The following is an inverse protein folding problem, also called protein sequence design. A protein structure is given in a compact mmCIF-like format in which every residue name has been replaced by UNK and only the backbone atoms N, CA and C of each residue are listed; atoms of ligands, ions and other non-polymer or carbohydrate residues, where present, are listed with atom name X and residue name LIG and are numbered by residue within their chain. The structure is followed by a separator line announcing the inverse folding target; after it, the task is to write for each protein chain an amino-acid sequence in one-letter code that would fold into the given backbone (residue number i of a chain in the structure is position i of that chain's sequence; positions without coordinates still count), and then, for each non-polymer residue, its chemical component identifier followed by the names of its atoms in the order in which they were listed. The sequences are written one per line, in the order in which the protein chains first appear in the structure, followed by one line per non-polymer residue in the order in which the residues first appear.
data_IF_779485051130
#
_entry.id   IF_779485051130
#
_cell.length_a   1.000
_cell.length_b   1.000
_cell.length_c   1.000
_cell.angle_alpha   90.00
_cell.angle_beta   90.00
_cell.angle_gamma   90.00
#
_symmetry.space_group_name_H-M   'P 1'
#
loop_
_entity.id
_entity.type
_entity.pdbx_description
1 polymer ?
#
# COMPACT_ATOMS: atom_id res chain seq x y z
N UNK A 1 30.34 26.22 -4.97
CA UNK A 1 29.28 25.25 -4.81
C UNK A 1 27.81 25.82 -3.87
N UNK A 2 26.78 26.32 -5.08
CA UNK A 2 25.52 26.49 -4.31
C UNK A 2 24.60 25.61 -3.43
N UNK A 3 24.64 25.63 -2.17
CA UNK A 3 23.59 24.61 -1.69
C UNK A 3 22.44 24.55 -2.19
N UNK A 4 23.09 23.13 -2.45
CA UNK A 4 21.28 22.72 -3.53
C UNK A 4 20.22 22.71 -2.47
N UNK A 5 19.18 23.36 -2.77
CA UNK A 5 17.97 23.77 -1.65
C UNK A 5 17.25 22.03 -1.36
N UNK A 6 17.30 22.19 -0.56
CA UNK A 6 16.83 20.26 -0.05
C UNK A 6 15.18 20.58 0.26
N UNK A 7 14.66 19.68 -0.58
CA UNK A 7 13.26 19.39 -1.20
C UNK A 7 12.52 19.30 0.09
N UNK A 8 11.72 19.82 0.44
CA UNK A 8 10.63 20.14 1.60
C UNK A 8 9.95 18.54 1.38
N UNK A 9 9.53 17.64 2.53
CA UNK A 9 8.65 16.91 2.32
C UNK A 9 7.50 16.79 3.55
N UNK A 10 6.55 16.45 3.27
CA UNK A 10 5.24 15.94 4.55
C UNK A 10 5.52 14.36 4.79
N UNK A 11 5.60 14.01 5.68
CA UNK A 11 5.36 12.51 5.97
C UNK A 11 4.21 12.43 7.39
N UNK A 12 3.53 11.97 6.72
CA UNK A 12 2.45 11.13 7.18
C UNK A 12 2.42 9.73 7.97
N UNK A 13 1.83 9.93 9.37
CA UNK A 13 2.37 8.17 10.28
C UNK A 13 0.53 8.23 9.96
N UNK A 14 0.32 7.07 8.88
CA UNK A 14 -0.74 6.59 9.06
C UNK A 14 -1.84 5.65 9.89
N UNK A 15 -3.13 5.84 10.14
CA UNK A 15 -3.40 5.53 11.90
C UNK A 15 -4.91 5.01 11.62
N UNK A 16 -5.90 4.21 12.27
CA UNK A 16 -7.20 3.67 12.44
C UNK A 16 -6.98 4.06 13.51
N UNK A 17 -6.40 3.96 14.89
CA UNK A 17 -6.24 4.48 16.18
C UNK A 17 -4.91 4.69 16.69
N UNK A 18 -5.45 5.61 18.07
CA UNK A 18 -4.35 6.57 18.19
C UNK A 18 -3.77 6.33 19.78
N UNK A 19 -3.35 5.03 20.10
CA UNK A 19 -2.72 4.72 21.66
C UNK A 19 -1.80 5.13 21.88
N UNK A 20 -0.82 4.89 23.24
CA UNK A 20 0.48 5.19 23.79
C UNK A 20 1.23 4.70 22.49
N UNK A 21 1.11 3.27 21.66
CA UNK A 21 2.37 2.48 21.04
C UNK A 21 2.00 3.28 20.14
N UNK A 22 1.29 3.32 19.25
CA UNK A 22 1.55 4.80 18.22
C UNK A 22 1.96 5.77 18.48
N UNK A 23 1.42 6.45 19.63
CA UNK A 23 2.26 7.51 19.81
C UNK A 23 3.58 7.82 20.01
N UNK A 24 3.98 6.25 20.70
CA UNK A 24 5.35 6.63 20.45
C UNK A 24 5.99 6.05 19.53
N UNK A 25 5.69 5.32 18.36
CA UNK A 25 6.07 4.63 17.40
C UNK A 25 6.08 6.05 16.26
N UNK A 26 5.27 6.87 16.24
CA UNK A 26 5.08 7.97 15.39
C UNK A 26 6.20 9.01 16.39
N UNK A 27 6.46 9.42 17.45
CA UNK A 27 7.20 10.10 17.66
C UNK A 27 9.40 9.30 17.48
N UNK A 28 8.85 8.03 17.70
CA UNK A 28 10.79 7.89 17.39
C UNK A 28 11.01 8.03 15.21
N UNK A 29 9.95 7.74 14.87
CA UNK A 29 9.43 8.45 13.31
C UNK A 29 9.97 9.86 13.40
N UNK A 30 9.02 10.69 13.53
CA UNK A 30 9.51 12.04 13.75
C UNK A 30 10.71 12.45 14.56
N UNK A 31 11.54 12.03 15.52
CA UNK A 31 12.24 12.16 16.10
C UNK A 31 14.00 11.99 14.86
N UNK A 32 13.40 10.91 13.74
CA UNK A 32 14.45 10.56 12.98
C UNK A 32 14.73 11.36 11.46
N UNK A 33 13.19 11.86 11.69
CA UNK A 33 12.95 12.93 10.45
C UNK A 33 14.34 14.27 10.46
N UNK A 34 15.11 14.27 9.25
CA UNK A 34 15.90 15.80 8.79
C UNK A 34 14.64 16.63 9.50
N UNK A 35 14.87 18.50 9.39
CA UNK A 35 14.58 18.84 9.40
C UNK A 35 13.48 19.70 8.19
N UNK A 36 14.00 19.41 7.06
CA UNK A 36 13.07 19.42 5.59
C UNK A 36 11.80 18.63 5.72
N UNK A 37 11.51 17.44 6.17
CA UNK A 37 10.60 16.27 6.50
C UNK A 37 9.63 17.11 7.77
N UNK A 38 8.44 17.44 7.96
CA UNK A 38 7.39 17.36 8.55
C UNK A 38 6.53 16.01 8.97
N UNK A 39 6.72 16.16 9.67
CA UNK A 39 6.34 14.67 11.00
C UNK A 39 4.27 15.06 11.03
N UNK A 40 3.91 14.12 10.68
CA UNK A 40 2.27 14.43 11.18
C UNK A 40 1.65 13.01 11.08
N UNK A 41 0.38 13.00 11.50
CA UNK A 41 -0.33 11.63 11.90
C UNK A 41 -1.40 12.10 11.56
N UNK A 42 -1.81 11.35 10.41
CA UNK A 42 -3.01 10.92 9.30
C UNK A 42 -3.88 10.06 10.01
N UNK A 43 -4.87 10.71 10.83
CA UNK A 43 -6.13 9.81 11.16
C UNK A 43 -7.26 9.74 10.76
N UNK A 44 -7.81 7.98 10.11
CA UNK A 44 -8.78 7.84 9.74
C UNK A 44 -10.06 7.71 10.51
N UNK A 45 -10.56 8.77 10.25
CA UNK A 45 -12.09 8.65 11.88
C UNK A 45 -13.02 7.39 10.90
N UNK A 46 -13.12 6.45 11.35
CA UNK A 46 -14.43 5.59 10.94
C UNK A 46 -15.45 6.16 11.07
N UNK A 47 -17.20 5.98 11.11
CA UNK A 47 -18.14 6.67 11.42
C UNK A 47 -18.30 5.85 12.61
N UNK A 48 -18.90 6.98 13.68
CA UNK A 48 -18.96 6.72 15.17
C UNK A 48 -18.07 6.63 15.57
N UNK A 49 -16.74 6.62 15.23
CA UNK A 49 -15.35 6.66 15.62
C UNK A 49 -15.25 7.96 16.58
N UNK A 50 -14.78 8.30 18.30
CA UNK A 50 -14.51 9.36 18.99
C UNK A 50 -13.23 9.43 18.34
N UNK A 51 -12.49 10.72 18.36
CA UNK A 51 -11.32 11.29 18.33
C UNK A 51 -10.02 10.55 19.82
N UNK A 52 -9.31 10.03 19.73
CA UNK A 52 -8.38 9.87 20.80
C UNK A 52 -8.13 11.11 21.19
N UNK A 53 -7.92 11.04 22.78
CA UNK A 53 -7.63 12.52 23.37
C UNK A 53 -6.23 12.90 22.87
N UNK A 54 -5.46 11.62 22.68
CA UNK A 54 -3.96 11.99 22.46
C UNK A 54 -3.41 12.70 21.36
N UNK A 55 -4.38 12.31 20.06
CA UNK A 55 -4.14 13.43 18.79
C UNK A 55 -3.81 14.96 19.38
N UNK A 56 -4.12 15.40 19.74
CA UNK A 56 -4.44 17.04 20.61
C UNK A 56 -2.85 17.22 20.89
N UNK A 57 -2.07 16.12 21.11
CA UNK A 57 -0.84 16.29 21.50
C UNK A 57 0.16 16.48 20.33
N UNK A 58 -0.24 15.90 19.28
CA UNK A 58 0.84 15.67 18.03
C UNK A 58 0.22 16.31 16.78
N UNK A 59 0.90 17.02 15.79
CA UNK A 59 0.43 17.38 14.57
C UNK A 59 -0.35 16.09 13.13
N UNK A 60 -1.23 16.82 13.19
CA UNK A 60 -2.59 15.72 13.01
C UNK A 60 -3.42 15.99 11.97
N UNK A 61 -4.20 15.64 11.16
CA UNK A 61 -5.03 15.67 9.81
C UNK A 61 -5.97 14.60 10.08
N UNK A 62 -7.30 14.87 9.92
CA UNK A 62 -8.36 13.76 10.88
C UNK A 62 -9.15 13.06 9.52
N UNK A 63 -9.02 12.58 8.83
CA UNK A 63 -9.91 11.93 7.44
C UNK A 63 -10.91 11.24 8.15
N UNK A 64 -12.27 11.53 7.47
CA UNK A 64 -13.38 11.04 8.17
C UNK A 64 -13.79 10.02 6.75
N UNK A 65 -14.17 8.96 7.02
CA UNK A 65 -14.75 7.81 5.99
C UNK A 65 -15.54 8.45 5.14
N UNK A 66 -16.55 9.19 4.79
CA UNK A 66 -17.49 9.81 4.37
C UNK A 66 -16.75 11.15 3.45
N UNK A 67 -15.50 11.38 3.93
CA UNK A 67 -15.05 12.18 3.01
C UNK A 67 -13.84 11.61 2.15
N UNK A 68 -13.77 10.14 2.65
CA UNK A 68 -13.29 9.14 1.29
C UNK A 68 -14.01 9.10 -0.08
N UNK A 69 -14.90 8.93 0.15
CA UNK A 69 -16.06 9.17 -0.84
C UNK A 69 -16.54 9.74 -1.80
N UNK A 70 -15.18 10.40 -2.14
CA UNK A 70 -15.06 11.24 -3.28
C UNK A 70 -15.79 11.40 -4.49
N UNK A 71 -17.20 12.13 -4.90
CA UNK A 71 -17.80 11.65 -6.08
C UNK A 71 -17.00 12.31 -7.21
N UNK A 72 -15.47 12.84 -7.12
CA UNK A 72 -14.79 12.95 -8.01
C UNK A 72 -13.99 11.96 -8.48
N UNK A 73 -13.77 10.98 -7.74
CA UNK A 73 -13.45 9.75 -7.85
C UNK A 73 -14.19 8.27 -8.31
N UNK A 74 -14.42 8.67 -9.26
CA UNK A 74 -15.65 7.60 -9.91
C UNK A 74 -15.75 6.30 -9.88
N UNK A 75 -14.53 5.64 -10.25
CA UNK A 75 -13.95 3.95 -10.38
C UNK A 75 -13.59 4.31 -8.96
N UNK A 76 -13.13 5.11 -8.27
CA UNK A 76 -12.09 4.39 -7.32
C UNK A 76 -12.29 4.57 -5.35
N UNK A 77 -13.84 5.76 -5.48
CA UNK A 77 -14.46 5.85 -4.75
C UNK A 77 -16.10 5.85 -4.57
N UNK A 78 -16.45 5.11 -5.66
CA UNK A 78 -17.79 5.29 -5.99
C UNK A 78 -18.64 4.03 -5.49
N UNK A 79 -20.05 3.48 -5.44
CA UNK A 79 -20.73 2.51 -5.83
C UNK A 79 -20.97 1.92 -4.20
N UNK A 80 -22.04 1.28 -4.07
CA UNK A 80 -22.77 0.16 -2.72
C UNK A 80 -21.77 -0.46 -2.61
N UNK A 81 -20.62 -1.22 -2.89
CA UNK A 81 -19.77 -2.08 -2.60
C UNK A 81 -18.57 -1.62 -2.14
N UNK A 82 -18.39 -0.37 -1.92
CA UNK A 82 -17.35 0.20 -1.46
C UNK A 82 -16.66 -0.04 -0.15
N UNK A 83 -15.60 -0.64 -0.08
CA UNK A 83 -14.95 -1.08 1.39
C UNK A 83 -14.03 -0.60 1.12
N UNK A 84 -12.82 0.62 2.21
CA UNK A 84 -11.67 0.64 2.62
C UNK A 84 -10.99 -0.20 2.01
N UNK A 85 -10.85 -1.36 3.04
CA UNK A 85 -9.33 -2.02 3.72
C UNK A 85 -9.79 -3.38 2.44
N UNK A 86 -11.06 -3.93 2.52
CA UNK A 86 -11.54 -4.84 1.56
C UNK A 86 -11.07 -4.74 -0.18
N UNK A 87 -11.09 -3.29 -0.99
CA UNK A 87 -10.97 -2.73 -1.79
C UNK A 87 -9.98 -2.67 -2.36
N UNK A 88 -8.79 -2.23 -1.30
CA UNK A 88 -7.56 -2.10 -1.08
C UNK A 88 -7.62 -0.49 -1.27
N UNK A 89 -8.45 0.71 -0.70
CA UNK A 89 -8.52 1.82 -0.94
C UNK A 89 -7.70 2.23 -0.12
N UNK A 90 -7.02 2.25 0.91
CA UNK A 90 -6.53 2.47 2.21
C UNK A 90 -5.30 3.87 1.63
N UNK A 91 -4.95 4.00 -0.09
CA UNK A 91 -4.47 4.90 -0.40
C UNK A 91 -4.71 6.19 -0.23
N UNK A 92 -6.15 6.24 0.02
CA UNK A 92 -7.19 7.46 -0.30
C UNK A 92 -6.94 8.09 0.94
N UNK A 93 -6.59 7.77 2.29
CA UNK A 93 -6.58 8.53 3.57
C UNK A 93 -5.10 9.13 3.02
N UNK A 94 -3.68 8.84 2.80
CA UNK A 94 -2.43 9.69 2.40
C UNK A 94 -3.33 10.51 1.66
N UNK A 95 -3.67 10.29 0.46
CA UNK A 95 -4.18 11.25 -0.61
C UNK A 95 -4.56 12.13 -0.60
N UNK A 96 -5.75 11.67 0.66
CA UNK A 96 -6.75 13.11 1.42
C UNK A 96 -5.80 14.37 2.16
N UNK A 97 -4.97 13.82 2.58
CA UNK A 97 -3.88 14.39 3.81
C UNK A 97 -3.20 15.13 2.49
N UNK A 98 -2.08 14.03 1.63
CA UNK A 98 -1.64 15.08 0.64
C UNK A 98 -2.60 16.29 0.16
N UNK A 99 -3.55 16.08 -0.41
CA UNK A 99 -4.06 17.18 -1.43
C UNK A 99 -4.76 18.16 -0.50
N UNK A 100 -4.75 18.08 0.80
CA UNK A 100 -5.07 19.20 1.79
C UNK A 100 -3.90 19.88 2.21
N UNK A 101 -2.79 19.49 2.13
CA UNK A 101 -1.33 19.97 2.69
C UNK A 101 -0.73 19.66 1.22
N UNK A 102 -0.94 20.91 0.21
CA UNK A 102 0.12 21.23 -0.60
C UNK A 102 1.42 22.05 -0.45
N UNK A 103 2.42 22.36 -0.90
CA UNK A 103 3.77 22.60 -1.08
C UNK A 103 4.62 22.06 -0.91
N UNK A 104 4.36 20.45 -0.99
CA UNK A 104 5.93 20.17 -0.47
C UNK A 104 6.60 19.53 -1.88
N UNK A 105 7.53 19.11 -2.01
CA UNK A 105 8.30 18.48 -3.02
C UNK A 105 7.91 17.06 -3.07
N UNK A 106 7.67 16.83 -1.88
CA UNK A 106 7.85 14.87 -1.88
C UNK A 106 6.64 14.52 -0.48
N UNK A 107 6.21 13.76 -0.25
CA UNK A 107 5.22 12.92 0.73
C UNK A 107 5.52 11.23 1.17
N UNK A 108 5.87 11.26 2.33
CA UNK A 108 5.86 10.03 2.79
C UNK A 108 4.60 9.45 2.94
N UNK A 109 4.36 8.38 3.25
CA UNK A 109 3.19 7.71 3.91
C UNK A 109 4.10 6.61 4.25
N UNK A 110 3.77 6.22 5.91
CA UNK A 110 3.84 4.89 6.46
C UNK A 110 2.54 4.41 7.87
N UNK A 111 2.64 3.61 7.35
CA UNK A 111 1.81 2.82 8.28
C UNK A 111 1.81 2.50 9.53
N UNK A 112 1.01 2.59 10.51
CA UNK A 112 1.58 2.95 11.84
C UNK A 112 2.01 1.37 12.83
N UNK A 113 1.62 0.22 11.96
CA UNK A 113 2.39 -1.17 11.99
C UNK A 113 3.61 -1.41 11.11
N UNK A 114 4.22 -0.52 10.79
CA UNK A 114 5.70 -0.49 9.72
C UNK A 114 6.57 -0.25 11.21
N UNK A 115 7.59 -0.79 11.55
CA UNK A 115 8.73 -0.64 12.07
C UNK A 115 9.93 -0.55 11.60
N UNK A 116 11.31 -0.22 12.06
CA UNK A 116 12.22 -0.10 11.47
C UNK A 116 13.27 0.06 12.54
N UNK A 117 14.06 -1.35 12.45
CA UNK A 117 15.19 -1.88 13.47
C UNK A 117 16.39 -0.59 13.57
N UNK A 118 16.83 0.10 12.59
CA UNK A 118 17.81 0.93 13.00
C UNK A 118 17.08 2.48 13.47
N UNK A 119 17.96 3.30 13.60
CA UNK A 119 17.49 4.84 13.55
C UNK A 119 16.54 4.90 12.71
N UNK A 120 15.71 6.01 12.47
CA UNK A 120 14.96 6.74 11.20
C UNK A 120 15.85 7.44 10.71
N UNK A 121 16.48 8.08 11.12
CA UNK A 121 17.19 9.11 10.36
C UNK A 121 18.43 8.22 9.17
N UNK A 122 18.83 7.18 9.54
CA UNK A 122 20.10 6.44 8.73
C UNK A 122 18.81 5.66 7.56
N UNK A 123 17.42 5.45 7.21
CA UNK A 123 16.10 5.21 7.02
C UNK A 123 16.19 6.79 5.72
N UNK A 124 15.81 7.69 6.58
CA UNK A 124 16.05 9.04 5.48
C UNK A 124 16.72 9.34 4.99
N UNK A 125 18.10 9.26 5.26
CA UNK A 125 19.52 9.98 5.07
C UNK A 125 19.48 8.64 3.80
N UNK A 126 19.46 7.49 3.64
CA UNK A 126 19.42 6.57 2.28
C UNK A 126 18.69 7.02 0.93
N UNK A 127 17.57 8.07 1.36
CA UNK A 127 16.70 8.61 0.07
C UNK A 127 16.77 9.81 -0.04
N UNK A 128 17.95 11.19 0.37
CA UNK A 128 17.92 12.17 0.58
C UNK A 128 18.05 12.68 -0.81
N UNK A 129 19.19 11.99 -1.73
CA UNK A 129 19.16 12.38 -2.90
C UNK A 129 18.00 12.15 -4.00
N UNK A 130 17.35 11.22 -3.63
CA UNK A 130 16.57 10.03 -4.43
C UNK A 130 15.69 10.63 -5.02
N UNK A 131 15.80 11.05 -6.36
CA UNK A 131 14.66 11.80 -7.08
C UNK A 131 13.79 11.12 -7.77
N UNK A 132 13.01 9.71 -7.88
CA UNK A 132 12.63 9.32 -8.34
C UNK A 132 10.92 9.60 -7.82
N UNK A 133 9.94 9.70 -8.78
CA UNK A 133 8.59 10.25 -8.28
C UNK A 133 7.73 9.04 -7.56
N UNK A 134 7.96 7.85 -7.63
CA UNK A 134 7.51 6.91 -6.21
C UNK A 134 8.94 6.43 -6.30
N UNK A 135 8.78 6.19 -4.59
CA UNK A 135 9.63 5.07 -4.06
C UNK A 135 8.91 4.31 -3.06
N UNK A 136 8.90 3.09 -3.38
CA UNK A 136 8.44 2.10 -2.70
C UNK A 136 8.69 0.57 -2.48
N UNK A 137 7.97 -0.61 -1.94
CA UNK A 137 8.30 -1.67 -1.90
C UNK A 137 7.79 -2.63 -2.83
N UNK A 138 8.40 -3.89 -3.60
CA UNK A 138 7.90 -5.29 -3.92
C UNK A 138 7.35 -4.78 -5.16
N UNK A 139 8.19 -4.07 -5.95
CA UNK A 139 7.74 -3.73 -7.27
C UNK A 139 7.80 -4.85 -8.36
N UNK A 140 7.11 -5.31 -8.77
CA UNK A 140 6.81 -6.53 -10.23
C UNK A 140 6.03 -6.20 -11.71
N UNK A 141 6.74 -6.66 -12.74
CA UNK A 141 5.86 -6.35 -13.75
C UNK A 141 4.06 -7.24 -13.72
N UNK A 142 3.27 -7.18 -14.84
CA UNK A 142 2.24 -7.79 -14.34
C UNK A 142 2.57 -9.51 -15.35
N UNK A 143 3.83 -9.23 -16.32
CA UNK A 143 4.58 -10.25 -16.93
C UNK A 143 4.98 -10.89 -16.08
N UNK A 144 5.16 -10.91 -15.20
CA UNK A 144 6.14 -11.75 -13.80
C UNK A 144 5.12 -12.45 -12.98
N UNK A 145 4.30 -11.91 -13.13
CA UNK A 145 2.96 -12.36 -11.91
C UNK A 145 1.88 -12.33 -13.07
N UNK A 146 1.16 -12.84 -13.49
CA UNK A 146 -0.12 -12.84 -14.47
C UNK A 146 -1.16 -13.14 -13.05
N UNK A 147 -0.77 -14.01 -12.33
CA UNK A 147 -1.71 -14.61 -11.80
C UNK A 147 -2.52 -14.29 -10.42
N UNK A 148 -1.48 -12.95 -10.08
CA UNK A 148 -1.77 -12.25 -9.21
C UNK A 148 -3.16 -11.46 -8.77
N UNK A 149 -4.10 -11.97 -7.63
CA UNK A 149 -5.36 -12.09 -7.39
C UNK A 149 -6.21 -10.88 -7.27
N UNK A 150 -5.08 -9.60 -7.46
CA UNK A 150 -5.98 -8.13 -7.26
C UNK A 150 -6.15 -7.56 -8.83
N UNK A 151 -5.67 -8.11 -9.99
CA UNK A 151 -5.28 -7.66 -11.53
C UNK A 151 -6.78 -7.34 -11.75
N UNK A 152 -7.69 -8.14 -11.05
CA UNK A 152 -9.11 -8.08 -11.86
C UNK A 152 -10.14 -6.73 -11.14
N UNK A 153 -9.57 -5.88 -10.06
CA UNK A 153 -9.66 -4.99 -9.78
C UNK A 153 -8.84 -4.27 -10.58
N UNK A 154 -8.03 -3.80 -11.34
CA UNK A 154 -7.65 -2.70 -11.78
C UNK A 154 -8.62 -2.54 -13.33
N UNK A 155 -9.34 -0.94 -12.82
CA UNK A 155 -9.66 -0.76 -14.33
C UNK A 155 -9.05 0.74 -14.50
N UNK A 156 -8.97 0.72 -16.05
CA UNK A 156 -8.55 2.33 -16.67
C UNK A 156 -9.18 2.72 -17.91
N UNK A 157 -9.54 3.53 -17.77
CA UNK A 157 -9.88 4.40 -19.59
C UNK A 157 -9.52 4.03 -20.76
N UNK A 158 -7.92 3.82 -20.27
CA UNK A 158 -7.04 3.39 -21.33
C UNK A 158 -6.01 2.06 -21.20
N UNK A 159 -5.42 1.54 -22.50
CA UNK A 159 -5.46 0.01 -22.70
C UNK A 159 -3.59 0.25 -21.57
N UNK A 160 -3.95 -1.29 -20.88
CA UNK A 160 -2.95 -1.53 -20.05
C UNK A 160 -2.02 -2.34 -20.87
N UNK A 161 -0.76 -2.05 -20.63
CA UNK A 161 -0.07 -3.13 -20.99
C UNK A 161 0.84 -3.96 -19.78
N UNK A 162 1.09 -5.15 -20.14
CA UNK A 162 1.71 -5.89 -19.27
C UNK A 162 3.33 -5.59 -19.01
N UNK A 163 4.12 -4.87 -19.46
CA UNK A 163 4.78 -4.12 -19.32
C UNK A 163 4.93 -2.91 -18.27
N UNK A 164 4.11 -2.16 -18.55
CA UNK A 164 3.73 -0.90 -17.93
C UNK A 164 2.65 -1.15 -16.67
N UNK A 165 2.24 -2.42 -16.51
CA UNK A 165 1.08 -2.76 -15.70
C UNK A 165 2.09 -3.16 -14.21
N UNK A 166 2.10 -2.70 -13.03
CA UNK A 166 2.71 -2.63 -11.64
C UNK A 166 1.94 -3.12 -10.43
N UNK A 167 2.65 -3.92 -9.95
CA UNK A 167 2.49 -4.52 -8.53
C UNK A 167 3.20 -4.10 -7.65
N UNK A 168 2.63 -3.36 -6.44
CA UNK A 168 3.51 -2.93 -5.77
C UNK A 168 3.33 -3.28 -3.97
N UNK A 169 3.74 -2.71 -3.06
CA UNK A 169 2.74 -2.75 -1.56
C UNK A 169 3.58 -1.60 -1.13
N UNK A 170 2.64 -1.24 -0.14
CA UNK A 170 2.23 0.30 0.11
C UNK A 170 2.26 0.39 1.32
N UNK A 171 3.09 -0.19 2.63
CA UNK A 171 2.92 0.39 3.88
C UNK A 171 3.64 1.63 4.09
N UNK A 172 5.23 1.44 3.04
CA UNK A 172 5.72 2.53 3.33
C UNK A 172 5.99 3.06 1.85
N UNK A 173 5.86 4.42 1.59
CA UNK A 173 6.56 4.63 0.34
C UNK A 173 7.05 6.59 0.48
N UNK A 174 7.16 6.74 -0.55
CA UNK A 174 7.61 8.11 -1.55
C UNK A 174 6.80 8.88 -2.54
N UNK A 175 5.95 9.77 -2.76
CA UNK A 175 5.19 9.89 -3.64
C UNK A 175 6.52 11.66 -4.31
N UNK A 176 6.23 12.08 -5.05
CA UNK A 176 7.00 13.21 -5.64
C UNK A 176 5.44 14.37 -5.29
N UNK A 177 5.31 15.61 -5.33
CA UNK A 177 4.07 16.08 -5.80
C UNK A 177 3.86 15.74 -7.13
N UNK A 178 4.56 15.54 -8.05
CA UNK A 178 4.05 15.60 -9.63
C UNK A 178 3.06 13.71 -9.39
N UNK A 179 3.76 12.92 -8.66
CA UNK A 179 3.48 11.80 -8.56
C UNK A 179 1.72 11.39 -8.07
N UNK A 180 1.66 12.81 -6.81
CA UNK A 180 0.12 12.80 -5.86
C UNK A 180 -0.29 13.49 -7.03
N UNK A 181 -0.45 14.37 -7.63
CA UNK A 181 -1.08 15.02 -8.91
C UNK A 181 -1.45 13.71 -9.40
N UNK A 182 -0.69 13.16 -10.34
CA UNK A 182 -1.38 11.74 -11.38
C UNK A 182 -2.04 11.09 -10.83
N UNK A 183 -1.72 10.81 -9.52
CA UNK A 183 -2.75 9.63 -8.46
C UNK A 183 -3.73 10.50 -8.69
N UNK A 184 -4.59 11.75 -7.95
CA UNK A 184 -5.26 12.48 -7.86
C UNK A 184 -6.00 12.79 -9.35
N UNK A 185 -5.13 12.85 -10.37
CA UNK A 185 -5.89 13.13 -11.98
C UNK A 185 -6.01 12.00 -12.40
N UNK A 186 -5.86 10.52 -12.38
CA UNK A 186 -5.83 9.54 -12.89
C UNK A 186 -7.43 8.69 -12.22
N UNK A 187 -7.79 8.59 -10.69
CA UNK A 187 -8.98 8.87 -10.17
C UNK A 187 -9.93 9.38 -10.35
N UNK A 188 -9.80 11.05 -10.87
CA UNK A 188 -10.84 12.04 -11.66
C UNK A 188 -10.97 10.90 -12.06
N UNK A 189 -10.21 10.70 -13.70
CA UNK A 189 -10.34 10.22 -14.70
C UNK A 189 -11.07 8.77 -15.25
N UNK A 190 -11.69 8.08 -13.87
CA UNK A 190 -12.48 7.05 -13.69
C UNK A 190 -11.29 5.98 -13.54
N UNK A 191 -9.90 6.06 -13.35
CA UNK A 191 -8.94 5.08 -12.43
C UNK A 191 -9.58 4.50 -11.63
N UNK A 192 -9.32 2.83 -11.50
CA UNK A 192 -10.09 1.93 -10.04
C UNK A 192 -8.91 1.11 -9.74
N UNK A 193 -9.16 0.48 -8.14
CA UNK A 193 -9.28 -0.97 -7.99
C UNK A 193 -8.12 -0.76 -6.67
N UNK A 194 -7.16 -2.12 -5.91
CA UNK A 194 -6.55 -2.01 -5.34
C UNK A 194 -4.97 -1.10 -5.43
N UNK A 195 -5.16 -0.41 -4.65
CA UNK A 195 -3.70 0.71 -4.39
C UNK A 195 -2.60 0.19 -4.66
N UNK A 196 -2.44 -1.34 -4.53
CA UNK A 196 -1.42 -1.86 -5.06
C UNK A 196 -0.95 -2.10 -6.33
N UNK A 197 -2.40 -1.79 -7.22
CA UNK A 197 -2.24 -2.08 -8.45
C UNK A 197 -2.13 -0.79 -9.42
N UNK A 198 -2.61 0.08 -8.96
CA UNK A 198 -3.24 1.51 -9.30
C UNK A 198 -1.61 2.24 -9.38
N UNK A 199 -1.15 2.47 -7.93
CA UNK A 199 -0.16 3.16 -7.92
C UNK A 199 0.98 3.31 -9.20
N UNK A 200 1.95 2.13 -8.64
CA UNK A 200 2.53 1.63 -10.07
C UNK A 200 2.73 1.96 -11.40
N UNK A 201 1.31 1.54 -11.74
CA UNK A 201 0.90 1.74 -13.17
C UNK A 201 0.43 2.85 -13.39
N UNK A 202 0.03 3.48 -12.78
CA UNK A 202 -0.38 5.37 -12.93
C UNK A 202 1.09 5.74 -13.15
N UNK A 203 2.25 5.46 -12.56
CA UNK A 203 3.23 5.97 -12.49
C UNK A 203 3.77 5.69 -13.72
N UNK A 204 3.87 4.44 -14.20
CA UNK A 204 4.28 4.15 -15.34
C UNK A 204 3.72 4.60 -16.75
N UNK A 205 2.23 4.93 -16.48
CA UNK A 205 1.65 5.22 -17.36
C UNK A 205 1.85 6.65 -18.25
N UNK A 206 1.92 7.36 -16.66
CA UNK A 206 2.15 9.11 -17.06
C UNK A 206 3.79 9.09 -16.77
N UNK A 207 4.43 8.20 -17.49
CA UNK A 207 6.38 8.25 -17.99
C UNK A 207 6.82 8.41 -16.29
N UNK A 208 6.23 8.34 -14.96
CA UNK A 208 7.15 8.91 -13.61
C UNK A 208 7.96 7.10 -13.42
N UNK A 209 9.25 7.98 -12.88
CA UNK A 209 9.69 7.43 -12.35
C UNK A 209 9.84 6.34 -11.28
N UNK A 210 10.24 4.70 -11.07
CA UNK A 210 9.55 3.99 -9.69
C UNK A 210 10.75 3.50 -9.44
N UNK A 211 10.96 3.81 -8.18
CA UNK A 211 12.36 2.81 -7.28
C UNK A 211 11.59 2.35 -6.51
N UNK A 212 12.25 1.03 -6.40
CA UNK A 212 12.04 0.00 -4.89
C UNK A 212 13.03 0.18 -4.18
N UNK A 213 12.65 0.18 -2.64
CA UNK A 213 13.04 0.62 -1.65
C UNK A 213 14.38 -0.23 -1.41
N UNK A 214 14.20 -1.35 -1.72
CA UNK A 214 15.13 -2.80 -0.96
C UNK A 214 15.05 -3.88 -1.45
N UNK A 215 14.36 -4.11 -2.76
CA UNK A 215 14.05 -5.33 -3.15
C UNK A 215 15.27 -5.97 -3.89
N UNK A 216 14.70 -7.22 -5.03
CA UNK A 216 15.90 -7.40 -6.08
C UNK A 216 15.84 -7.38 -7.37
N UNK A 217 14.43 -7.31 -7.74
CA UNK A 217 13.81 -6.89 -8.78
C UNK A 217 14.30 -6.23 -9.77
N UNK A 218 14.39 -5.76 -11.34
CA UNK A 218 14.63 -4.41 -12.44
C UNK A 218 14.76 -3.10 -11.68
N UNK A 219 13.97 -2.74 -10.62
CA UNK A 219 13.34 -1.31 -10.05
C UNK A 219 14.14 -0.94 -8.96
N UNK A 220 15.02 -2.22 -8.45
CA UNK A 220 15.84 -1.79 -7.39
C UNK A 220 17.51 -1.35 -8.07
N UNK A 221 17.76 -0.07 -8.04
CA UNK A 221 19.20 0.50 -7.82
C UNK A 221 19.92 -0.58 -7.49
N UNK A 222 21.32 -1.02 -7.49
CA UNK A 222 22.32 -2.19 -6.91
C UNK A 222 22.54 -1.32 -5.66
N UNK A 223 22.87 0.01 -5.65
CA UNK A 223 23.36 0.57 -3.93
C UNK A 223 21.71 0.09 -2.93
N UNK A 224 20.66 -0.29 -3.52
CA UNK A 224 19.29 -0.60 -2.34
C UNK A 224 19.15 -2.02 -2.76
N UNK A 225 19.68 -2.73 -3.39
CA UNK A 225 19.31 -4.56 -3.43
C UNK A 225 19.69 -4.77 -1.67
N UNK A 226 18.61 -5.68 -1.32
CA UNK A 226 19.00 -6.44 0.06
C UNK A 226 19.34 -5.46 0.92
N UNK A 227 18.81 -4.15 1.28
CA UNK A 227 18.62 -3.14 2.31
C UNK A 227 16.96 -3.07 2.70
N UNK A 228 17.04 -2.37 3.40
CA UNK A 228 15.69 -1.89 4.37
C UNK A 228 14.15 -3.26 4.37
N UNK A 229 14.40 -3.56 3.47
CA UNK A 229 13.55 -5.01 3.52
C UNK A 229 14.19 -6.09 2.74
N UNK A 230 12.96 -7.61 3.35
CA UNK A 230 13.17 -8.49 2.63
C UNK A 230 11.73 -9.17 2.49
N UNK A 231 11.54 -9.65 1.36
CA UNK A 231 10.28 -10.61 0.90
C UNK A 231 10.15 -11.59 0.37
N UNK A 232 9.21 -12.04 -0.21
CA UNK A 232 9.01 -13.21 -1.63
C UNK A 232 7.80 -12.50 -2.15
N UNK A 233 7.95 -11.92 -3.22
CA UNK A 233 7.46 -10.94 -4.31
C UNK A 233 6.17 -11.57 -4.65
N UNK A 234 6.46 -12.45 -5.08
CA UNK A 234 5.58 -13.63 -5.97
C UNK A 234 4.60 -14.85 -5.32
N UNK A 235 5.00 -14.32 -4.08
CA UNK A 235 3.95 -15.11 -2.56
C UNK A 235 2.91 -14.49 -2.01
N UNK A 236 2.25 -15.05 -2.17
CA UNK A 236 0.51 -14.04 -1.82
C UNK A 236 0.51 -13.45 -0.99
N UNK A 237 1.28 -13.52 0.08
CA UNK A 237 1.48 -12.96 1.38
C UNK A 237 2.79 -12.30 1.15
N UNK A 238 3.81 -12.13 0.68
CA UNK A 238 4.82 -11.57 0.64
C UNK A 238 6.20 -11.96 1.38
N UNK A 239 5.27 -13.11 2.33
CA UNK A 239 6.25 -13.91 3.05
C UNK A 239 7.48 -15.27 2.74
N UNK A 240 8.36 -15.72 3.50
CA UNK A 240 8.76 -15.08 4.77
C UNK A 240 9.72 -13.40 4.01
N UNK A 241 9.71 -13.15 4.96
CA UNK A 241 10.37 -11.57 5.36
C UNK A 241 10.22 -10.79 6.15
N UNK A 242 10.88 -9.30 6.28
CA UNK A 242 10.72 -8.59 6.50
C UNK A 242 9.67 -7.61 6.52
N UNK A 243 8.89 -7.16 5.50
CA UNK A 243 8.00 -6.73 4.96
C UNK A 243 6.77 -7.71 4.37
N UNK A 244 6.31 -7.60 4.79
CA UNK A 244 5.25 -8.85 4.04
C UNK A 244 3.69 -8.44 4.51
N UNK A 245 2.83 -8.81 4.24
CA UNK A 245 1.37 -8.50 4.08
C UNK A 245 1.03 -9.55 5.06
N UNK A 246 1.38 -10.59 5.23
CA UNK A 246 1.07 -11.66 6.77
C UNK A 246 2.03 -12.75 6.97
N UNK A 247 2.13 -13.08 8.13
CA UNK A 247 1.28 -13.17 9.26
C UNK A 247 2.01 -11.41 9.90
N UNK A 248 0.66 -11.32 10.62
CA UNK A 248 1.22 -10.34 12.08
C UNK A 248 2.70 -10.52 12.73
N UNK A 249 3.00 -9.69 13.04
CA UNK A 249 4.44 -9.57 13.88
C UNK A 249 3.61 -9.15 15.06
N UNK A 250 3.92 -9.71 16.42
CA UNK A 250 4.29 -8.47 17.66
C UNK A 250 5.44 -8.42 17.96
N UNK A 251 6.61 -8.39 17.29
CA UNK A 251 7.41 -7.91 17.73
C UNK A 251 8.46 -8.31 16.55
N UNK A 252 8.98 -7.06 16.32
CA UNK A 252 9.88 -6.53 15.53
C UNK A 252 11.31 -7.66 15.54
N UNK A 253 12.02 -8.07 14.44
CA UNK A 253 12.85 -9.21 14.59
C UNK A 253 14.34 -8.35 14.80
N UNK A 254 15.63 -8.36 14.65
CA UNK A 254 16.95 -8.20 15.44
C UNK A 254 17.66 -7.93 14.38
N UNK A 255 17.33 -8.17 13.02
CA UNK A 255 18.25 -7.78 11.84
C UNK A 255 17.82 -6.27 11.78
N UNK A 256 19.41 -5.82 12.04
CA UNK A 256 19.71 -4.08 11.58
C UNK A 256 18.80 -3.67 10.66
N UNK A 257 18.50 -2.51 10.74
CA UNK A 257 18.29 -2.04 9.70
C UNK A 257 17.08 -2.13 8.30
N UNK A 258 16.57 -2.93 8.93
CA UNK A 258 15.28 -3.67 8.39
C UNK A 258 13.99 -2.56 8.39
N UNK A 259 12.79 -2.48 8.04
CA UNK A 259 11.64 -2.71 7.75
C UNK A 259 10.71 -3.70 7.98
N UNK A 260 9.82 -3.52 9.20
CA UNK A 260 9.17 -4.79 9.18
C UNK A 260 7.63 -4.35 9.69
N UNK A 261 6.75 -5.26 8.83
CA UNK A 261 5.48 -4.76 8.24
C UNK A 261 4.72 -6.56 8.39
N UNK A 262 3.59 -6.98 8.62
CA UNK A 262 2.76 -5.58 9.61
C UNK A 262 3.20 -6.42 11.20
N UNK A 263 3.73 -5.39 12.40
CA UNK A 263 3.84 -4.98 13.77
C UNK A 263 2.57 -4.90 14.54
N UNK A 264 1.88 -5.42 14.89
CA UNK A 264 1.03 -5.11 15.77
C UNK A 264 0.49 -5.08 16.86
N UNK A 265 0.82 -3.65 17.39
CA UNK A 265 0.10 -4.06 19.32
C UNK A 265 0.25 -5.52 19.81
N UNK A 266 0.16 -5.66 20.47
CA UNK A 266 -0.49 -7.13 21.21
C UNK A 266 -1.76 -6.81 21.52
N UNK A 267 -2.95 -7.24 20.81
CA UNK A 267 -4.19 -7.12 21.68
C UNK A 267 -4.79 -8.68 21.63
N UNK A 268 -4.18 -9.69 22.87
CA UNK A 268 -5.45 -10.84 22.85
C UNK A 268 -6.18 -10.77 22.29
N UNK A 269 -7.69 -9.97 22.77
CA UNK A 269 -8.96 -9.90 22.28
C UNK A 269 -9.00 -9.75 20.68
N UNK A 270 -8.44 -8.94 20.36
CA UNK A 270 -8.69 -8.93 18.87
C UNK A 270 -7.97 -9.94 17.47
N UNK A 271 -6.93 -10.56 18.10
CA UNK A 271 -6.25 -11.38 17.24
C UNK A 271 -7.32 -13.22 17.30
N UNK A 272 -7.99 -13.41 18.93
CA UNK A 272 -8.77 -14.57 18.84
C UNK A 272 -9.96 -13.95 18.03
N UNK A 273 -10.03 -12.73 17.62
CA UNK A 273 -11.61 -12.52 16.52
C UNK A 273 -11.15 -12.60 14.95
N UNK A 274 -9.72 -11.98 14.82
CA UNK A 274 -9.15 -12.32 13.39
C UNK A 274 -8.89 -13.44 12.89
N UNK A 275 -8.74 -14.08 13.62
CA UNK A 275 -7.74 -15.47 13.70
C UNK A 275 -9.08 -16.53 13.19
N UNK A 276 -10.14 -16.50 14.10
CA UNK A 276 -11.75 -16.83 13.38
C UNK A 276 -12.11 -16.35 12.60
N UNK A 277 -11.97 -15.25 11.73
CA UNK A 277 -12.53 -14.84 10.49
C UNK A 277 -11.79 -14.83 10.05
N UNK A 278 -10.63 -14.79 9.76
CA UNK A 278 -8.70 -15.75 8.55
C UNK A 278 -9.29 -17.36 8.26
N UNK A 279 -9.72 -17.95 9.62
CA UNK A 279 -10.64 -19.55 9.49
C UNK A 279 -11.90 -19.44 8.31
N UNK A 280 -12.97 -18.63 8.91
CA UNK A 280 -14.03 -18.16 8.12
C UNK A 280 -13.97 -18.22 6.47
N UNK A 281 -12.51 -17.21 6.47
CA UNK A 281 -12.37 -16.23 4.93
C UNK A 281 -12.08 -17.36 3.89
N UNK A 282 -11.26 -18.21 4.47
CA UNK A 282 -10.23 -19.51 3.69
C UNK A 282 -11.49 -20.61 3.56
N UNK A 283 -12.22 -21.17 4.22
CA UNK A 283 -13.48 -22.12 4.24
C UNK A 283 -14.19 -21.26 2.93
N UNK A 284 -14.81 -20.13 2.90
CA UNK A 284 -15.63 -19.49 2.01
C UNK A 284 -14.90 -19.08 0.61
N UNK A 285 -13.08 -18.96 0.29
CA UNK A 285 -12.31 -19.25 -0.79
C UNK A 285 -12.70 -20.77 -1.12
N UNK A 286 -12.52 -21.89 -0.38
CA UNK A 286 -12.61 -23.21 -0.53
C UNK A 286 -13.96 -23.66 -1.29
N UNK A 287 -14.80 -23.31 -0.42
CA UNK A 287 -16.50 -23.38 -1.19
C UNK A 287 -16.73 -22.63 -2.07
N UNK A 288 -16.34 -21.32 -2.41
CA UNK A 288 -16.64 -20.82 -3.75
C UNK A 288 -15.78 -21.43 -4.86
N UNK A 289 -14.52 -21.72 -5.00
CA UNK A 289 -13.87 -22.69 -5.88
C UNK A 289 -14.47 -23.97 -6.17
N UNK A 290 -14.72 -24.56 -5.36
CA UNK A 290 -15.51 -25.94 -5.16
C UNK A 290 -17.23 -26.17 -6.26
N UNK A 291 -17.88 -24.89 -5.98
CA UNK A 291 -18.62 -24.69 -6.53
C UNK A 291 -18.54 -23.72 -7.81
N UNK A 292 -17.51 -23.25 -8.56
CA UNK A 292 -17.22 -22.75 -9.48
C UNK A 292 -16.12 -23.94 -10.25
N UNK A 293 -16.38 -25.14 -9.97
CA UNK A 293 -15.16 -26.47 -10.55
C UNK A 293 -16.40 -27.32 -10.51
N UNK A 294 -17.58 -27.33 -9.82
CA UNK A 294 -18.78 -27.74 -10.15
C UNK A 294 -19.90 -27.57 -11.33
N UNK A 295 -19.98 -25.82 -11.16
CA UNK A 295 -20.31 -24.98 -12.04
C UNK A 295 -19.65 -25.52 -13.75
N UNK A 296 -18.35 -25.45 -13.72
CA UNK A 296 -17.90 -25.87 -15.14
C UNK A 296 -18.10 -27.11 -15.86
N UNK A 297 -18.06 -28.06 -14.74
CA UNK A 297 -18.39 -29.42 -15.06
C UNK A 297 -19.87 -30.43 -15.27
N UNK A 298 -20.93 -28.84 -15.21
CA UNK A 298 -22.30 -29.13 -15.58
C UNK A 298 -22.30 -28.63 -17.33
N UNK A 299 -21.44 -27.75 -17.39
CA UNK A 299 -21.30 -26.55 -18.53
C UNK A 299 -20.63 -27.40 -19.49
N UNK A 300 -19.91 -28.17 -19.25
CA UNK A 300 -18.93 -29.03 -20.55
C UNK A 300 -19.81 -29.58 -21.52
N UNK A 301 -20.20 -29.42 -22.65
CA UNK A 301 -21.13 -29.82 -24.03
C UNK A 301 -20.35 -31.42 -23.96
N UNK A 302 -21.38 -32.38 -24.19
CA UNK A 302 -20.97 -33.97 -24.14
C UNK A 302 -20.47 -33.75 -25.49
N UNK A 303 -19.25 -34.32 -25.68
CA UNK A 303 -18.49 -34.42 -27.06
C UNK A 303 -19.15 -35.59 -27.71
N UNK A 304 -20.40 -35.35 -28.71
CA UNK A 304 -20.87 -36.46 -29.45
C UNK A 304 -20.29 -37.46 -30.33
N UNK A 305 -20.20 -38.93 -30.03
CA UNK A 305 -19.04 -39.80 -31.01
C UNK A 305 -19.09 -39.47 -32.03
N UNK A 306 -17.96 -39.35 -32.86
CA UNK A 306 -17.78 -39.26 -34.29
C UNK A 306 -18.56 -40.18 -34.85
N UNK A 307 -19.13 -40.02 -35.73
CA UNK A 307 -19.85 -41.23 -36.87
C UNK A 307 -18.87 -41.58 -38.25
N UNK A 308 -18.65 -42.72 -38.31
CA UNK A 308 -18.14 -43.27 -39.29
C UNK A 308 -18.22 -42.82 -40.50
N UNK A 309 -17.43 -42.27 -41.22
CA UNK A 309 -17.30 -42.01 -42.72
C UNK A 309 -17.95 -43.36 -43.76
N UNK A 310 -18.72 -43.01 -44.79
CA UNK A 310 -18.89 -43.62 -45.92
C UNK A 310 -19.53 -42.70 -46.83
#
# INVERSE_FOLDING_TARGET
MLAQERRRALLVFQTHFFDRWCERAFREIAAGCPPHITPMVVFHQGRGVALPKRLARVRHHVVPTAELRDPAYPGKSGGPDWDLWRGGHTDLIALHAFNAHPGYDDYWAIEYDVRFSGPWSRFFAAFEDERADLLISSVLRRRDDPGWFNWPSLAAPESLDDDTTLRVFLPIFRASARMVAAIDAAYRAGWAGHCEATWGTIAMARGLSVVDLGGEGEFTPERYRGRFYLNCPRQVHLAPGTLVFKPALYRMGRRPDMLWHPVKPFFWRAEAKEGLRDIKRRAGIVVRGIAGWMRRRRSAPEQQPAQPAT
#
